data_IF_324681874877
#
_entry.id   IF_324681874877
#
_cell.length_a   1.000
_cell.length_b   1.000
_cell.length_c   1.000
_cell.angle_alpha   90.00
_cell.angle_beta   90.00
_cell.angle_gamma   90.00
#
_symmetry.space_group_name_H-M   'P 1'
#
loop_
_entity.id
_entity.type
_entity.pdbx_description
1 polymer ?
#
# COMPACT_ATOMS: atom_id res chain seq x y z
N UNK A 1 10.12 -20.24 8.58
CA UNK A 1 9.80 -18.89 8.24
C UNK A 1 10.92 -18.11 9.25
N UNK A 2 11.20 -17.29 9.03
CA UNK A 2 12.11 -16.57 9.10
C UNK A 2 11.59 -14.83 10.09
N UNK A 3 12.38 -14.51 11.16
CA UNK A 3 11.55 -13.17 11.81
C UNK A 3 13.15 -12.01 11.33
N UNK A 4 12.53 -10.95 10.69
CA UNK A 4 13.86 -9.96 10.39
C UNK A 4 13.25 -8.68 11.35
N UNK A 5 14.51 -8.59 12.13
CA UNK A 5 14.38 -7.68 13.57
C UNK A 5 14.74 -6.31 12.63
N UNK A 6 14.12 -5.05 12.81
CA UNK A 6 14.40 -4.11 12.60
C UNK A 6 15.17 -3.23 13.66
N UNK A 7 15.99 -3.77 14.50
CA UNK A 7 16.18 -2.84 15.80
C UNK A 7 15.73 -1.71 16.47
N UNK A 8 14.15 -1.84 16.19
CA UNK A 8 13.12 -0.70 17.00
C UNK A 8 13.65 0.75 15.82
N UNK A 9 13.69 0.65 15.04
CA UNK A 9 14.11 1.86 14.15
C UNK A 9 12.59 2.23 13.98
N UNK A 10 12.43 3.46 13.66
CA UNK A 10 10.85 4.32 13.67
C UNK A 10 10.77 4.91 12.48
N UNK A 11 12.13 4.80 11.68
CA UNK A 11 12.31 5.89 10.59
C UNK A 11 11.48 4.98 9.44
N UNK A 12 10.62 5.77 8.82
CA UNK A 12 9.68 5.27 7.45
C UNK A 12 10.48 4.68 6.78
N UNK A 13 11.22 6.09 6.17
CA UNK A 13 11.96 5.68 4.92
C UNK A 13 12.87 4.35 4.94
N UNK A 14 13.60 3.96 6.59
CA UNK A 14 14.26 3.04 6.69
C UNK A 14 13.43 1.86 6.53
N UNK A 15 12.57 1.78 7.23
CA UNK A 15 11.99 0.68 7.52
C UNK A 15 10.93 -0.05 5.53
N UNK A 16 10.59 0.74 5.34
CA UNK A 16 10.50 0.68 3.72
C UNK A 16 11.31 0.47 2.82
N UNK A 17 12.30 0.37 2.84
CA UNK A 17 13.79 0.07 2.68
C UNK A 17 14.10 -1.28 2.65
N UNK A 18 14.16 -1.89 4.08
CA UNK A 18 14.39 -2.80 5.18
C UNK A 18 13.38 -3.94 4.54
N UNK A 19 12.03 -3.62 3.99
CA UNK A 19 11.08 -4.49 3.72
C UNK A 19 11.36 -4.93 2.37
N UNK A 20 12.16 -3.72 1.59
CA UNK A 20 12.59 -4.13 -0.48
C UNK A 20 14.00 -4.70 -0.49
N UNK A 21 15.04 -4.77 1.00
CA UNK A 21 15.80 -5.25 0.84
C UNK A 21 15.54 -6.71 1.05
N UNK A 22 15.02 -7.24 2.20
CA UNK A 22 14.52 -8.05 2.21
C UNK A 22 13.93 -8.93 1.14
N UNK A 23 12.87 -8.41 0.41
CA UNK A 23 12.28 -8.95 -1.43
C UNK A 23 13.54 -9.11 -2.11
N UNK A 24 14.33 -8.31 -2.32
CA UNK A 24 15.85 -8.45 -3.22
C UNK A 24 16.93 -9.18 -2.82
N UNK A 25 17.23 -9.47 -1.85
CA UNK A 25 18.43 -9.28 -1.57
C UNK A 25 18.78 -10.81 -0.46
N UNK A 26 17.54 -11.12 0.59
CA UNK A 26 17.82 -12.28 1.38
C UNK A 26 17.37 -13.35 0.62
N UNK A 27 17.62 -14.97 0.53
CA UNK A 27 17.58 -15.74 0.57
C UNK A 27 16.10 -15.92 0.04
N UNK A 28 16.16 -16.42 -0.87
CA UNK A 28 14.17 -16.69 -1.43
C UNK A 28 14.08 -18.48 -1.19
N UNK A 29 14.65 -19.17 -0.35
CA UNK A 29 14.45 -20.65 0.05
C UNK A 29 13.60 -20.45 1.77
N UNK A 30 13.85 -19.10 2.19
CA UNK A 30 13.19 -18.82 3.65
C UNK A 30 12.10 -18.18 3.31
N UNK A 31 10.47 -18.14 3.77
CA UNK A 31 9.82 -16.96 4.02
C UNK A 31 10.25 -16.46 5.08
N UNK A 32 9.99 -14.66 5.20
CA UNK A 32 10.14 -13.91 6.34
C UNK A 32 9.05 -13.17 6.86
N UNK A 33 9.06 -12.87 8.20
CA UNK A 33 8.26 -11.89 8.62
C UNK A 33 9.65 -10.87 9.31
N UNK A 34 8.43 -10.02 9.02
CA UNK A 34 9.23 -8.50 9.71
C UNK A 34 8.08 -7.25 10.31
N UNK A 35 8.15 -7.00 11.39
CA UNK A 35 7.67 -6.31 12.27
C UNK A 35 8.08 -4.77 11.80
N UNK A 36 7.41 -3.41 12.01
CA UNK A 36 7.73 -2.41 12.07
C UNK A 36 6.73 -1.03 12.47
N UNK A 37 7.25 -0.42 13.60
CA UNK A 37 6.39 0.83 13.78
C UNK A 37 7.09 2.15 13.51
N UNK A 38 6.40 2.82 12.58
CA UNK A 38 6.97 4.03 11.99
C UNK A 38 6.94 5.37 12.66
N UNK A 39 7.26 6.35 13.08
CA UNK A 39 7.06 7.89 13.38
C UNK A 39 5.89 8.39 12.53
N UNK A 40 5.51 9.34 12.91
CA UNK A 40 4.68 10.51 12.04
C UNK A 40 4.70 10.14 10.68
N UNK A 41 3.70 9.30 9.84
CA UNK A 41 4.02 9.74 8.56
C UNK A 41 2.70 9.20 7.40
N UNK A 42 2.95 9.74 6.51
CA UNK A 42 1.92 9.04 5.17
C UNK A 42 2.40 8.15 4.13
N UNK A 43 2.14 6.90 4.20
CA UNK A 43 2.70 6.23 3.30
C UNK A 43 1.68 6.06 2.30
N UNK A 44 2.15 6.84 0.68
CA UNK A 44 1.13 6.62 -0.15
C UNK A 44 1.47 5.52 -0.98
N UNK A 45 0.59 5.35 -1.63
CA UNK A 45 0.34 3.94 -2.48
C UNK A 45 1.51 4.17 -4.00
N UNK A 46 1.80 3.14 -4.67
CA UNK A 46 2.81 3.57 -5.32
C UNK A 46 2.39 4.01 -6.68
N UNK A 47 1.01 4.06 -7.32
CA UNK A 47 0.34 5.02 -7.96
C UNK A 47 -0.20 5.90 -8.25
N UNK A 48 -0.58 6.31 -6.50
CA UNK A 48 -0.82 7.83 -6.15
C UNK A 48 -0.44 8.82 -6.51
N UNK A 49 -1.22 9.93 -6.37
CA UNK A 49 -0.39 11.51 -7.09
C UNK A 49 -0.55 11.53 -5.72
N UNK A 50 0.92 12.06 -5.09
CA UNK A 50 1.23 12.71 -3.55
C UNK A 50 0.83 14.05 -3.81
N UNK A 51 0.83 14.62 -4.19
CA UNK A 51 0.88 16.60 -4.28
C UNK A 51 -1.07 16.89 -3.96
N UNK A 52 -1.70 15.55 -4.30
CA UNK A 52 -3.44 15.69 -4.44
C UNK A 52 -4.00 15.08 -3.10
N UNK A 53 -2.74 13.86 -2.84
CA UNK A 53 -3.29 12.99 -1.60
C UNK A 53 -2.89 13.55 -0.15
N UNK A 54 -1.90 14.61 0.26
CA UNK A 54 -1.50 14.94 0.86
C UNK A 54 -2.45 16.33 1.43
N UNK A 55 -2.53 16.95 2.40
CA UNK A 55 -2.66 18.36 3.56
C UNK A 55 -1.46 18.62 3.13
N UNK A 56 -0.45 19.39 2.25
CA UNK A 56 0.60 19.33 2.33
C UNK A 56 1.01 20.54 3.66
N UNK A 57 0.15 21.74 4.08
CA UNK A 57 0.86 22.34 4.85
C UNK A 57 0.41 21.69 6.48
N UNK A 58 -0.70 21.00 6.18
CA UNK A 58 -0.46 20.13 7.74
C UNK A 58 0.49 19.56 8.05
N UNK A 59 0.94 18.68 7.24
CA UNK A 59 2.10 17.60 6.66
C UNK A 59 3.80 18.77 7.32
N UNK A 60 4.07 19.32 6.43
CA UNK A 60 5.28 20.02 6.80
C UNK A 60 5.35 20.65 8.01
N UNK A 61 4.21 21.75 8.54
CA UNK A 61 3.47 22.15 9.63
C UNK A 61 3.84 21.17 11.18
N UNK A 62 3.64 19.53 10.62
CA UNK A 62 4.00 19.04 11.81
C UNK A 62 5.22 18.05 11.87
N UNK A 63 5.71 18.28 10.58
CA UNK A 63 7.27 17.29 10.40
C UNK A 63 6.73 15.60 10.21
N UNK A 64 5.53 15.70 9.80
CA UNK A 64 4.91 13.99 8.86
C UNK A 64 5.75 13.68 7.73
N UNK A 65 6.54 12.88 7.75
CA UNK A 65 7.09 12.12 6.78
C UNK A 65 6.35 11.70 5.45
N UNK A 66 6.68 11.79 4.38
CA UNK A 66 6.03 11.07 3.07
C UNK A 66 6.65 10.60 2.23
N UNK A 67 6.30 9.23 2.66
CA UNK A 67 7.13 7.86 1.73
C UNK A 67 6.33 7.20 1.24
N UNK A 68 6.76 7.08 -0.79
CA UNK A 68 5.83 5.89 -1.26
C UNK A 68 6.10 4.66 -1.13
N UNK A 69 5.46 3.76 -0.98
CA UNK A 69 5.70 2.50 -0.94
C UNK A 69 5.84 1.94 -2.55
N UNK A 70 6.19 0.49 -2.38
CA UNK A 70 6.06 -0.23 -3.71
C UNK A 70 4.89 -0.98 -4.06
N UNK A 71 4.01 -1.25 -3.13
CA UNK A 71 2.47 -1.95 -2.84
C UNK A 71 1.56 -1.03 -3.59
N UNK A 72 0.45 -1.40 -4.36
CA UNK A 72 -0.71 -0.33 -4.71
C UNK A 72 -1.51 -0.10 -3.28
N UNK A 73 -2.91 0.39 -4.23
CA UNK A 73 -3.62 1.04 -2.85
C UNK A 73 -3.60 2.31 -2.40
N UNK A 74 -4.83 2.63 -1.69
CA UNK A 74 -4.28 3.87 -1.03
C UNK A 74 -3.47 4.50 -0.25
N UNK A 75 -3.50 5.87 0.24
CA UNK A 75 -2.54 6.40 1.43
C UNK A 75 -3.40 6.19 2.58
N UNK A 76 -2.12 5.78 3.55
CA UNK A 76 -2.24 5.31 4.84
C UNK A 76 -1.40 6.56 5.76
N UNK A 77 -2.20 6.18 7.49
CA UNK A 77 -0.89 7.47 8.10
C UNK A 77 -0.45 6.74 9.09
N UNK A 78 0.54 6.48 9.36
CA UNK A 78 0.94 5.74 10.42
C UNK A 78 1.20 6.62 11.29
N UNK A 79 1.92 6.17 13.23
CA UNK A 79 2.52 6.68 13.75
C UNK A 79 3.03 5.43 14.73
N UNK A 80 3.74 6.06 16.27
CA UNK A 80 3.63 4.73 17.01
C UNK A 80 2.46 4.52 17.59
N UNK A 81 1.07 4.40 17.59
CA UNK A 81 0.40 3.39 17.73
C UNK A 81 -0.46 2.38 16.84
N UNK A 82 0.48 2.52 14.73
CA UNK A 82 0.44 1.47 14.44
C UNK A 82 1.52 0.30 14.42
N UNK A 83 1.35 -0.42 14.12
CA UNK A 83 2.26 -1.91 14.39
C UNK A 83 1.87 -2.66 12.74
N UNK A 84 3.08 -2.47 11.58
CA UNK A 84 3.25 -3.48 10.59
C UNK A 84 3.50 -3.95 10.39
N UNK A 85 2.80 -4.40 9.41
CA UNK A 85 3.49 -6.50 9.63
C UNK A 85 4.12 -6.62 7.80
N UNK A 86 4.84 -7.52 7.59
CA UNK A 86 5.00 -7.97 6.16
C UNK A 86 5.43 -9.48 6.05
N UNK A 87 4.88 -10.36 5.79
CA UNK A 87 4.94 -11.38 5.06
C UNK A 87 5.74 -11.39 3.96
N UNK A 88 6.96 -11.74 3.77
CA UNK A 88 8.10 -11.94 2.25
C UNK A 88 7.94 -13.64 2.17
N UNK A 89 7.27 -13.84 0.61
CA UNK A 89 7.64 -14.91 0.47
C UNK A 89 7.76 -15.39 -1.09
N UNK A 90 8.16 -16.61 -1.46
CA UNK A 90 8.21 -16.53 -2.89
C UNK A 90 6.65 -16.43 -3.40
N UNK A 91 6.66 -16.19 -4.81
CA UNK A 91 5.64 -15.95 -5.47
C UNK A 91 5.06 -17.22 -6.59
N UNK A 92 4.33 -18.06 -5.66
CA UNK A 92 3.79 -19.32 -6.32
C UNK A 92 2.77 -19.02 -7.30
N UNK A 93 2.65 -17.89 -7.63
CA UNK A 93 1.99 -17.40 -8.77
C UNK A 93 0.19 -17.71 -8.75
N UNK A 94 -0.24 -17.78 -7.25
CA UNK A 94 -1.59 -18.27 -7.22
C UNK A 94 -1.56 -17.52 -5.68
N UNK A 95 -0.87 -16.87 -5.23
CA UNK A 95 -0.84 -15.81 -3.31
C UNK A 95 -0.91 -14.26 -4.04
N UNK A 96 -0.44 -14.08 -5.07
CA UNK A 96 -0.88 -12.61 -5.61
C UNK A 96 -2.87 -12.61 -5.31
N UNK A 97 -3.07 -11.45 -4.79
CA UNK A 97 -4.99 -11.55 -4.31
C UNK A 97 -5.02 -12.24 -3.58
N UNK A 98 -4.43 -12.92 -2.96
CA UNK A 98 -4.84 -14.10 -1.77
C UNK A 98 -4.39 -13.67 -0.90
N UNK A 99 -5.15 -12.12 -0.06
CA UNK A 99 -4.80 -11.90 1.08
C UNK A 99 -5.66 -12.84 2.48
N UNK A 100 -6.23 -13.69 2.51
CA UNK A 100 -6.27 -14.44 3.23
C UNK A 100 -5.07 -15.26 3.81
N UNK A 101 -4.64 -15.74 2.67
CA UNK A 101 -3.59 -16.80 2.91
C UNK A 101 -2.52 -16.08 4.65
N UNK A 102 -2.19 -14.46 3.88
CA UNK A 102 -1.67 -13.88 4.82
C UNK A 102 -2.06 -13.06 5.83
N UNK A 103 -3.70 -12.86 6.29
CA UNK A 103 -4.20 -12.13 7.33
C UNK A 103 -4.44 -13.00 8.06
N UNK A 104 -5.04 -14.36 7.55
CA UNK A 104 -5.42 -15.54 8.56
C UNK A 104 -4.40 -15.93 9.77
N UNK A 105 -3.35 -15.74 9.44
CA UNK A 105 -2.46 -16.01 11.51
C UNK A 105 -2.58 -14.76 11.70
N UNK A 106 -2.87 -13.52 11.44
CA UNK A 106 -2.84 -12.70 11.91
C UNK A 106 -3.89 -12.02 12.72
N UNK A 107 -5.38 -12.81 11.95
CA UNK A 107 -6.60 -12.97 12.25
C UNK A 107 -6.75 -14.06 13.76
N UNK A 108 -6.27 -14.81 13.40
CA UNK A 108 -6.30 -16.09 14.57
C UNK A 108 -5.42 -15.24 15.65
N UNK A 109 -4.50 -14.53 15.85
CA UNK A 109 -4.13 -14.22 16.88
C UNK A 109 -4.37 -13.23 17.74
N UNK A 110 -5.37 -12.01 16.89
CA UNK A 110 -6.51 -11.31 17.44
C UNK A 110 -7.81 -12.06 18.43
N UNK A 111 -8.34 -13.14 17.45
CA UNK A 111 -8.95 -14.11 18.28
C UNK A 111 -8.58 -14.30 19.35
N UNK A 112 -7.08 -14.44 19.93
CA UNK A 112 -6.78 -15.19 21.10
C UNK A 112 -6.40 -14.14 21.93
N UNK A 113 -6.81 -12.46 21.56
CA UNK A 113 -6.73 -11.96 22.47
C UNK A 113 -8.38 -11.36 22.74
N UNK A 114 -9.31 -11.71 22.19
CA UNK A 114 -10.95 -11.82 22.59
C UNK A 114 -11.40 -10.40 21.40
N UNK A 115 -10.71 -10.67 20.28
CA UNK A 115 -10.73 -9.42 19.35
C UNK A 115 -11.38 -10.19 18.35
N UNK A 116 -12.60 -10.25 18.14
CA UNK A 116 -13.32 -10.73 16.94
C UNK A 116 -13.48 -10.31 15.41
N UNK A 117 -12.02 -10.15 14.87
CA UNK A 117 -11.79 -9.63 13.78
C UNK A 117 -11.98 -10.72 12.77
N UNK A 118 -12.21 -10.09 11.49
CA UNK A 118 -12.58 -10.91 10.43
C UNK A 118 -11.92 -10.17 8.40
N UNK A 119 -11.61 -10.99 7.83
CA UNK A 119 -11.32 -10.31 6.74
C UNK A 119 -12.55 -9.94 6.10
N UNK A 120 -12.68 -9.00 5.64
CA UNK A 120 -13.86 -8.49 4.72
C UNK A 120 -13.48 -7.45 3.53
N UNK A 121 -14.02 -7.34 2.35
CA UNK A 121 -14.16 -6.69 1.18
C UNK A 121 -12.74 -7.24 0.19
N UNK A 122 -11.60 -6.61 0.18
CA UNK A 122 -10.52 -7.05 -0.96
C UNK A 122 -9.62 -7.55 0.26
N UNK A 123 -8.98 -6.60 0.86
CA UNK A 123 -7.68 -6.73 1.80
C UNK A 123 -7.64 -5.61 3.31
N UNK A 124 -9.31 -5.75 3.87
CA UNK A 124 -9.27 -4.92 5.20
C UNK A 124 -9.62 -6.26 5.93
N UNK A 125 -8.99 -5.74 7.36
CA UNK A 125 -9.74 -6.37 8.51
C UNK A 125 -10.23 -5.79 9.75
N UNK A 126 -11.44 -6.22 9.61
CA UNK A 126 -12.54 -5.48 10.53
C UNK A 126 -12.77 -5.97 11.81
N UNK A 127 -13.42 -5.25 13.03
CA UNK A 127 -14.19 -5.76 14.20
C UNK A 127 -15.40 -5.31 13.77
N UNK A 128 -16.46 -6.14 13.67
CA UNK A 128 -17.62 -5.39 13.17
C UNK A 128 -17.71 -4.70 12.20
N UNK A 129 -18.53 -3.74 11.97
CA UNK A 129 -18.00 -2.79 10.33
C UNK A 129 -17.23 -1.82 10.68
N UNK A 130 -16.01 -1.76 11.70
CA UNK A 130 -14.74 -1.39 12.04
C UNK A 130 -13.76 -1.47 11.49
N UNK A 131 -12.97 -0.79 10.33
CA UNK A 131 -11.56 -1.68 10.00
C UNK A 131 -10.46 -0.93 11.27
N UNK A 132 -9.96 -2.31 11.19
CA UNK A 132 -8.53 -1.99 12.09
C UNK A 132 -7.34 -2.24 11.40
N UNK A 133 -7.06 -2.66 10.27
CA UNK A 133 -6.06 -3.41 9.40
C UNK A 133 -6.62 -2.93 7.90
N UNK A 134 -5.49 -2.37 6.97
CA UNK A 134 -5.29 -2.20 5.55
C UNK A 134 -3.68 -3.04 5.25
N UNK A 135 -4.67 -3.75 3.80
CA UNK A 135 -3.41 -4.86 3.34
C UNK A 135 -2.66 -4.42 2.47
N UNK A 136 -2.14 -4.82 1.65
CA UNK A 136 -1.52 -4.47 0.56
C UNK A 136 -0.33 -5.38 -0.02
N UNK A 137 -0.30 -5.49 -1.35
CA UNK A 137 0.89 -6.75 -2.29
C UNK A 137 1.93 -6.24 -2.95
N UNK A 138 2.85 -6.60 -2.92
CA UNK A 138 3.77 -6.17 -4.34
C UNK A 138 4.49 -7.58 -4.60
N UNK A 139 4.87 -7.96 -5.53
CA UNK A 139 5.30 -9.18 -6.68
C UNK A 139 6.48 -8.98 -7.85
N UNK A 140 7.67 -9.24 -7.40
CA UNK A 140 8.44 -8.87 -8.42
C UNK A 140 9.39 -10.25 -8.45
N UNK A 141 9.68 -10.74 -9.92
CA UNK A 141 11.03 -11.74 -9.88
C UNK A 141 10.52 -12.93 -9.16
N UNK A 142 9.35 -13.33 -9.12
CA UNK A 142 9.35 -14.70 -8.34
C UNK A 142 9.46 -14.49 -7.14
N UNK A 143 9.05 -13.74 -6.10
CA UNK A 143 9.33 -13.28 -5.07
C UNK A 143 8.26 -11.85 -4.38
N UNK A 144 7.27 -11.95 -3.71
CA UNK A 144 6.46 -11.10 -3.23
C UNK A 144 6.16 -10.90 -1.45
N UNK A 145 5.71 -9.74 -1.24
CA UNK A 145 5.50 -9.05 0.16
C UNK A 145 3.76 -9.28 -0.18
N UNK A 146 3.17 -9.56 0.99
CA UNK A 146 1.75 -8.97 1.88
C UNK A 146 2.26 -8.55 2.82
N UNK A 147 2.13 -7.18 3.08
CA UNK A 147 2.41 -6.14 3.93
C UNK A 147 0.82 -5.72 4.86
N UNK A 148 0.24 -5.27 6.04
CA UNK A 148 -0.84 -4.87 6.59
C UNK A 148 -0.53 -3.71 7.64
N UNK A 149 -1.36 -3.16 7.98
CA UNK A 149 -1.06 -1.68 9.24
C UNK A 149 -2.16 -2.90 10.07
N UNK A 150 -1.94 -2.66 11.31
CA UNK A 150 -2.70 -2.62 12.45
C UNK A 150 -2.77 -1.54 13.41
N UNK A 151 -3.79 -0.92 13.28
CA UNK A 151 -4.48 0.02 14.39
C UNK A 151 -4.61 -0.42 15.78
N UNK A 152 -3.39 -0.56 16.21
CA UNK A 152 -3.45 -0.82 17.79
C UNK A 152 -3.98 0.33 18.75
N UNK A 153 -3.67 1.66 18.42
CA UNK A 153 -3.40 2.80 19.23
C UNK A 153 -3.10 3.83 18.54
N UNK A 154 -3.40 3.95 17.09
CA UNK A 154 -3.46 4.90 16.51
C UNK A 154 -4.13 6.02 16.95
N UNK A 155 -3.71 7.86 16.36
CA UNK A 155 -3.81 8.92 16.42
C UNK A 155 -5.29 9.21 15.46
N UNK A 156 -6.22 8.91 15.06
CA UNK A 156 -7.03 8.98 14.32
C UNK A 156 -7.43 10.42 13.55
N UNK A 157 -7.31 11.30 14.51
CA UNK A 157 -7.09 12.65 14.45
C UNK A 157 -6.37 13.31 13.28
N UNK A 158 -5.44 12.43 13.38
CA UNK A 158 -4.09 13.00 12.32
C UNK A 158 -4.30 12.69 11.17
N UNK A 159 -4.48 11.05 10.50
CA UNK A 159 -5.08 10.95 9.40
C UNK A 159 -6.06 11.77 8.99
N UNK A 160 -7.24 12.16 9.37
CA UNK A 160 -8.18 13.53 8.61
C UNK A 160 -7.77 14.02 8.42
N UNK A 161 -6.87 14.85 8.88
CA UNK A 161 -6.34 16.20 8.62
C UNK A 161 -5.34 16.30 8.15
N UNK A 162 -4.42 15.21 7.93
CA UNK A 162 -3.14 14.94 7.19
C UNK A 162 -3.66 14.71 5.40
N UNK A 163 -4.22 13.83 5.82
CA UNK A 163 -4.99 13.84 3.83
C UNK A 163 -5.87 14.46 3.38
N UNK A 164 -5.63 14.97 1.61
CA UNK A 164 -6.88 15.57 1.05
C UNK A 164 -7.88 14.84 0.70
N UNK A 165 -9.10 14.25 1.69
CA UNK A 165 -10.30 13.36 1.08
C UNK A 165 -11.24 14.18 -0.25
N UNK A 166 -10.73 13.22 -1.25
CA UNK A 166 -11.71 13.45 -2.15
C UNK A 166 -13.17 13.01 -2.05
N UNK A 167 -13.82 14.10 -2.17
CA UNK A 167 -15.30 13.36 -1.93
C UNK A 167 -16.14 12.68 -3.00
N UNK A 168 -15.41 12.24 -4.27
CA UNK A 168 -16.36 10.89 -4.74
C UNK A 168 -15.92 10.11 -4.03
N UNK A 169 -14.72 9.32 -3.44
CA UNK A 169 -14.58 8.72 -2.66
C UNK A 169 -15.90 8.38 -1.71
N UNK A 170 -16.43 9.33 -1.36
CA UNK A 170 -17.54 9.12 -0.22
C UNK A 170 -19.20 9.16 -1.27
N UNK A 171 -19.08 9.65 -2.34
CA UNK A 171 -20.65 10.28 -3.06
C UNK A 171 -21.17 8.49 -3.04
N UNK A 172 -20.46 7.66 -3.02
CA UNK A 172 -21.11 5.88 -3.57
C UNK A 172 -21.58 5.68 -1.96
N UNK A 173 -21.56 5.67 -0.89
CA UNK A 173 -21.63 5.36 0.31
C UNK A 173 -22.88 6.04 1.37
N UNK A 174 -23.55 7.47 0.83
CA UNK A 174 -24.26 7.81 1.65
C UNK A 174 -23.92 8.44 3.22
N UNK A 175 -23.31 8.22 3.90
CA UNK A 175 -23.05 8.31 5.17
C UNK A 175 -22.04 8.48 5.73
N UNK A 176 -21.91 9.72 6.92
CA UNK A 176 -20.71 9.95 8.07
C UNK A 176 -19.52 9.95 8.08
N UNK A 177 -19.14 10.89 8.64
CA UNK A 177 -17.56 10.93 8.29
C UNK A 177 -17.07 10.07 8.81
N UNK A 178 -15.26 10.24 8.04
CA UNK A 178 -13.97 8.60 8.46
C UNK A 178 -13.82 7.79 9.80
N UNK A 179 -14.09 8.79 10.72
CA UNK A 179 -14.32 8.57 11.79
C UNK A 179 -14.59 7.32 12.06
N UNK A 180 -16.31 7.01 11.83
CA UNK A 180 -16.84 6.36 12.17
C UNK A 180 -16.77 4.70 11.11
N UNK A 181 -15.58 4.48 10.28
CA UNK A 181 -15.43 3.52 9.85
C UNK A 181 -13.88 2.87 9.97
N UNK A 182 -13.45 3.52 10.99
CA UNK A 182 -12.45 3.15 11.53
C UNK A 182 -11.83 3.14 12.72
N UNK A 183 -11.12 2.07 13.36
CA UNK A 183 -10.81 1.93 14.83
C UNK A 183 -10.12 1.09 15.62
N UNK A 184 -9.54 1.71 16.99
CA UNK A 184 -8.33 0.91 17.13
C UNK A 184 -8.50 -0.12 18.06
N UNK A 185 -7.29 -0.87 17.63
CA UNK A 185 -7.47 -2.27 18.11
C UNK A 185 -7.93 -2.37 19.96
N UNK A 186 -6.87 -1.65 20.62
CA UNK A 186 -7.75 -1.04 21.79
C UNK A 186 -9.07 -1.00 22.18
N UNK A 187 -9.91 -0.76 21.50
CA UNK A 187 -11.12 -0.84 22.10
C UNK A 187 -12.11 -1.76 21.81
N UNK A 188 -11.08 -2.85 21.30
CA UNK A 188 -11.22 -4.33 21.84
C UNK A 188 -11.15 -5.09 23.00
N UNK A 189 -10.13 -4.95 22.84
CA UNK A 189 -9.12 -5.25 24.29
C UNK A 189 -10.29 -5.32 25.55
N UNK A 190 -9.88 -6.28 26.60
CA UNK A 190 -10.48 -7.00 27.83
C UNK A 190 -9.99 -6.04 28.77
N UNK A 191 -8.56 -5.63 28.29
CA UNK A 191 -7.64 -5.15 29.62
C UNK A 191 -6.61 -3.67 28.93
N UNK A 192 -5.90 -3.17 29.66
CA UNK A 192 -5.18 -2.72 28.92
C UNK A 192 -3.68 -3.20 28.49
N UNK A 193 -2.91 -3.00 27.22
CA UNK A 193 -2.20 -3.11 26.25
C UNK A 193 -1.36 -2.73 26.10
N UNK A 194 0.47 -2.88 25.87
CA UNK A 194 1.26 -2.18 25.21
C UNK A 194 1.59 -2.45 23.84
N UNK A 195 1.83 -1.17 22.62
CA UNK A 195 2.19 -2.09 21.39
C UNK A 195 3.07 -3.42 21.48
N UNK A 196 4.26 -2.98 22.26
CA UNK A 196 5.35 -4.18 22.33
C UNK A 196 5.02 -5.63 23.09
N UNK A 197 3.80 -5.37 23.50
CA UNK A 197 3.07 -6.35 24.47
C UNK A 197 2.25 -7.46 23.25
N UNK A 198 1.69 -6.62 22.53
CA UNK A 198 0.96 -6.97 21.41
C UNK A 198 1.47 -7.21 20.46
N UNK A 199 2.43 -6.64 20.02
CA UNK A 199 3.35 -7.29 18.49
C UNK A 199 4.11 -8.48 19.60
N UNK A 200 4.94 -8.97 20.67
CA UNK A 200 5.04 -9.76 20.97
C UNK A 200 3.98 -11.09 20.70
N UNK A 201 2.89 -10.76 21.63
CA UNK A 201 1.23 -11.58 21.55
C UNK A 201 1.61 -12.04 19.86
N UNK A 202 1.59 -11.17 18.73
CA UNK A 202 1.56 -11.46 17.75
C UNK A 202 2.83 -12.70 16.98
N UNK A 203 3.87 -12.11 17.18
CA UNK A 203 4.84 -12.78 17.16
C UNK A 203 4.41 -14.33 17.60
N UNK A 204 4.85 -14.68 18.95
CA UNK A 204 3.98 -15.98 19.61
C UNK A 204 3.04 -16.71 18.56
N UNK A 205 2.14 -15.79 18.50
CA UNK A 205 1.08 -17.10 18.24
C UNK A 205 1.03 -17.34 16.75
N UNK A 206 1.97 -16.34 15.83
CA UNK A 206 2.24 -16.83 14.51
C UNK A 206 3.20 -17.78 14.13
N UNK A 207 4.25 -18.06 14.83
CA UNK A 207 4.87 -19.03 15.26
C UNK A 207 4.77 -20.44 16.25
N UNK A 208 3.07 -20.13 17.06
CA UNK A 208 2.89 -21.33 17.22
C UNK A 208 3.34 -21.58 18.83
N UNK A 209 3.82 -20.80 19.55
CA UNK A 209 4.93 -20.79 20.45
C UNK A 209 6.36 -21.35 20.53
N UNK A 210 6.60 -21.60 18.90
CA UNK A 210 7.64 -22.29 18.69
C UNK A 210 9.09 -21.38 18.89
N UNK A 211 10.32 -21.62 19.01
CA UNK A 211 11.24 -21.02 19.00
C UNK A 211 11.47 -19.54 17.82
N UNK A 212 11.08 -18.57 17.72
CA UNK A 212 11.26 -17.38 16.52
C UNK A 212 12.86 -17.57 15.92
N UNK A 213 13.28 -18.05 15.43
CA UNK A 213 14.33 -18.13 14.69
C UNK A 213 14.71 -16.74 13.70
N UNK A 214 15.60 -15.72 14.06
CA UNK A 214 15.91 -14.56 13.44
C UNK A 214 17.01 -14.73 12.49
N UNK A 215 16.93 -13.51 11.73
CA UNK A 215 17.76 -13.16 10.79
C UNK A 215 18.21 -12.22 10.96
N UNK A 216 19.78 -12.28 11.09
CA UNK A 216 20.98 -11.12 12.11
C UNK A 216 21.39 -10.60 10.43
N UNK A 217 21.39 -9.08 10.14
CA UNK A 217 21.41 -8.40 9.24
C UNK A 217 22.88 -7.94 9.53
N UNK A 218 23.65 -8.25 9.08
CA UNK A 218 25.34 -7.44 9.24
C UNK A 218 25.25 -6.52 8.99
N UNK A 219 26.66 -5.41 9.30
CA UNK A 219 26.71 -4.09 9.60
C UNK A 219 26.55 -3.56 7.75
N UNK A 220 26.92 -4.47 6.91
CA UNK A 220 26.85 -4.20 5.32
C UNK A 220 25.69 -4.58 4.98
N UNK A 221 24.39 -5.36 5.20
CA UNK A 221 23.07 -5.28 4.79
C UNK A 221 22.47 -3.92 5.40
N UNK A 222 23.02 -3.69 6.59
CA UNK A 222 22.14 -2.75 7.35
C UNK A 222 22.56 -1.27 6.04
N UNK A 223 24.20 -1.43 5.79
CA UNK A 223 24.91 -0.08 4.96
C UNK A 223 23.69 0.23 3.33
N UNK A 224 23.65 -0.82 2.83
CA UNK A 224 22.89 -1.37 1.66
C UNK A 224 21.55 -0.98 1.96
N UNK A 225 20.72 -1.67 2.98
CA UNK A 225 19.54 -0.63 3.50
C UNK A 225 19.13 0.99 3.69
N UNK A 226 20.35 1.42 3.93
CA UNK A 226 20.77 2.75 4.19
C UNK A 226 20.45 3.48 2.97
N UNK A 227 21.41 2.59 1.82
CA UNK A 227 21.91 3.69 0.51
C UNK A 227 20.51 3.43 0.03
N UNK A 228 19.45 2.68 -0.07
CA UNK A 228 18.37 2.13 -0.55
C UNK A 228 17.22 2.92 -0.09
N UNK A 229 17.51 3.36 1.27
CA UNK A 229 16.03 4.74 1.61
C UNK A 229 16.92 5.71 1.24
N UNK A 230 17.95 5.94 1.11
CA UNK A 230 18.75 7.42 0.67
C UNK A 230 18.44 7.48 -1.06
N UNK A 231 18.49 6.30 -1.67
CA UNK A 231 18.27 7.23 -3.17
C UNK A 231 16.88 6.55 -3.43
N UNK A 232 15.97 6.28 -2.73
CA UNK A 232 14.64 6.08 -3.17
C UNK A 232 13.77 6.55 -2.41
N UNK A 233 13.56 6.29 -0.66
CA UNK A 233 12.60 6.24 0.20
C UNK A 233 12.61 7.84 0.51
N UNK A 234 14.01 8.29 0.32
CA UNK A 234 14.09 9.90 0.97
C UNK A 234 14.06 10.87 0.00
N UNK A 235 14.49 10.15 -1.63
CA UNK A 235 14.03 10.80 -2.87
C UNK A 235 12.48 11.52 -2.74
N UNK A 236 12.80 12.42 -2.96
CA UNK A 236 11.87 13.65 -3.45
C UNK A 236 11.14 13.38 -4.95
N UNK A 237 12.04 12.54 -6.14
CA UNK A 237 11.59 12.02 -7.52
C UNK A 237 10.36 10.80 -7.06
N UNK A 238 10.95 9.92 -5.79
CA UNK A 238 10.02 8.71 -5.65
C UNK A 238 8.78 9.22 -5.28
N UNK A 239 8.88 10.18 -4.30
CA UNK A 239 7.69 10.24 -3.03
C UNK A 239 6.90 11.37 -3.65
N UNK A 240 6.57 12.23 -4.28
CA UNK A 240 6.04 13.32 -5.25
C UNK A 240 5.69 12.75 -6.70
N UNK A 241 7.24 12.65 -7.04
CA UNK A 241 7.26 12.30 -8.70
C UNK A 241 7.22 13.36 -9.42
N UNK A 242 7.02 13.22 -10.73
CA UNK A 242 6.12 14.54 -11.57
C UNK A 242 5.04 14.20 -12.29
N UNK A 243 4.51 15.01 -12.27
CA UNK A 243 2.99 15.28 -12.76
C UNK A 243 2.96 16.20 -14.12
N UNK A 244 2.88 15.23 -15.67
CA UNK A 244 2.96 15.82 -16.31
C UNK A 244 1.85 16.70 -17.05
N UNK A 245 2.27 17.42 -17.68
CA UNK A 245 1.28 18.38 -18.30
C UNK A 245 0.34 17.73 -19.07
N UNK A 246 -1.27 18.04 -18.44
CA UNK A 246 -2.20 17.43 -19.51
C UNK A 246 -3.65 18.57 -19.86
N UNK A 247 -4.25 18.00 -20.74
CA UNK A 247 -5.19 19.30 -21.06
C UNK A 247 -6.26 17.78 -21.06
N UNK A 248 -6.58 16.84 -21.25
CA UNK A 248 -7.34 15.96 -20.97
C UNK A 248 -7.42 15.16 -19.38
N UNK A 249 -8.31 15.20 -18.16
CA UNK A 249 -8.82 14.80 -17.30
C UNK A 249 -9.50 14.08 -16.98
N UNK A 250 -9.51 12.84 -16.46
CA UNK A 250 -10.30 11.80 -16.04
C UNK A 250 -10.29 10.65 -14.95
N UNK A 251 -11.32 10.98 -14.42
CA UNK A 251 -11.45 10.05 -12.78
C UNK A 251 -12.47 9.63 -12.75
N UNK A 252 -12.53 8.08 -12.75
CA UNK A 252 -13.75 7.23 -12.31
C UNK A 252 -13.20 5.81 -11.14
N UNK A 253 -14.09 5.81 -10.68
CA UNK A 253 -14.33 4.41 -10.01
C UNK A 253 -14.57 3.40 -10.75
N UNK A 254 -13.95 2.43 -10.70
CA UNK A 254 -13.63 1.46 -11.66
C UNK A 254 -13.92 -0.14 -10.78
N UNK A 255 -14.18 -1.20 -11.39
CA UNK A 255 -14.22 -2.50 -10.63
C UNK A 255 -13.04 -2.67 -9.44
N UNK A 256 -11.39 -2.07 -10.09
CA UNK A 256 -10.08 -2.47 -9.34
C UNK A 256 -9.93 -1.35 -9.02
N UNK A 257 -10.48 -0.06 -8.17
CA UNK A 257 -10.57 0.77 -7.53
C UNK A 257 -10.99 2.30 -8.76
N UNK A 258 -9.94 3.58 -8.16
CA UNK A 258 -10.12 4.57 -8.44
C UNK A 258 -9.39 4.91 -9.14
N UNK A 259 -9.35 5.31 -10.42
CA UNK A 259 -8.49 5.66 -11.62
C UNK A 259 -8.64 7.46 -11.73
N UNK A 260 -6.89 7.83 -11.93
CA UNK A 260 -7.23 9.51 -12.72
C UNK A 260 -6.05 9.34 -13.90
N UNK A 261 -6.67 9.48 -14.56
CA UNK A 261 -5.62 9.59 -15.99
C UNK A 261 -5.52 11.18 -16.68
N UNK A 262 -4.53 10.77 -17.23
CA UNK A 262 -3.57 12.51 -17.56
C UNK A 262 -3.57 12.59 -18.87
N UNK A 263 -4.06 13.11 -19.87
CA UNK A 263 -3.27 13.16 -21.40
C UNK A 263 -3.50 14.20 -21.61
N UNK A 264 -1.87 14.72 -22.76
CA UNK A 264 -1.70 15.42 -23.21
C UNK A 264 -2.09 15.11 -24.60
N UNK A 265 -3.26 15.68 -25.45
CA UNK A 265 -3.40 15.65 -26.84
C UNK A 265 -3.34 16.45 -27.25
N UNK A 266 -2.25 16.55 -28.51
CA UNK A 266 -2.08 17.61 -29.36
C UNK A 266 -2.05 17.15 -30.77
N UNK A 267 -2.80 17.65 -31.94
CA UNK A 267 -3.53 17.76 -32.96
C UNK A 267 -4.43 16.52 -33.26
N UNK A 268 -5.22 16.17 -31.67
CA UNK A 268 -5.58 14.61 -32.21
C UNK A 268 -4.99 13.25 -31.44
N UNK A 269 -3.67 13.78 -31.00
CA UNK A 269 -2.86 12.21 -30.86
C UNK A 269 -2.15 12.86 -29.51
N UNK A 270 -2.26 11.77 -28.40
CA UNK A 270 -1.70 11.84 -27.07
C UNK A 270 -0.01 11.73 -27.11
N UNK A 271 0.52 12.56 -26.46
CA UNK A 271 1.84 13.11 -26.38
C UNK A 271 2.24 13.13 -25.55
N UNK A 272 2.00 13.15 -24.25
CA UNK A 272 1.63 12.97 -22.61
C UNK A 272 0.80 11.60 -22.01
N UNK A 273 1.17 10.80 -21.40
CA UNK A 273 0.17 9.99 -20.26
C UNK A 273 0.65 9.45 -19.48
N UNK A 274 -0.47 9.29 -18.10
CA UNK A 274 -0.13 9.35 -16.82
C UNK A 274 -1.53 8.29 -16.48
N UNK A 275 -1.39 7.61 -15.53
CA UNK A 275 -2.07 6.59 -14.83
C UNK A 275 -1.89 6.99 -13.65
N UNK A 276 -2.65 7.65 -12.86
CA UNK A 276 -2.62 7.55 -11.22
C UNK A 276 -3.75 6.46 -10.76
N UNK A 277 -3.91 6.27 -9.79
CA UNK A 277 -4.95 5.35 -9.00
C UNK A 277 -4.58 4.59 -7.75
N UNK A 278 -5.86 4.54 -6.53
CA UNK A 278 -5.49 3.47 -5.73
C UNK A 278 -5.80 1.67 -5.96
N UNK A 279 -5.54 1.36 -7.35
CA UNK A 279 -5.54 0.44 -7.66
C UNK A 279 -4.50 -0.83 -7.80
N UNK A 280 -4.19 -2.15 -7.29
CA UNK A 280 -3.39 -2.92 -7.23
C UNK A 280 -2.98 -3.57 -8.49
N UNK A 281 -1.82 -3.92 -9.00
CA UNK A 281 -1.08 -4.22 -10.27
C UNK A 281 0.34 -4.72 -9.97
N UNK A 282 0.57 -5.56 -11.15
CA UNK A 282 1.95 -6.45 -10.43
C UNK A 282 2.93 -5.60 -11.81
N UNK A 283 2.81 -4.95 -12.83
CA UNK A 283 3.16 -3.91 -14.03
C UNK A 283 3.10 -2.44 -13.54
N UNK A 284 4.17 -1.64 -14.14
CA UNK A 284 4.07 -0.51 -13.72
C UNK A 284 3.22 0.24 -14.97
N UNK A 285 1.97 0.98 -13.76
CA UNK A 285 1.26 2.05 -14.40
C UNK A 285 2.27 2.72 -15.64
N UNK A 286 3.07 3.04 -15.20
CA UNK A 286 4.09 4.09 -16.70
C UNK A 286 4.35 3.57 -17.57
N UNK A 287 4.68 2.19 -17.53
CA UNK A 287 5.01 1.20 -18.88
C UNK A 287 3.49 1.12 -19.78
N UNK A 288 2.53 1.10 -18.53
CA UNK A 288 1.07 0.97 -19.85
C UNK A 288 0.85 2.57 -20.63
N UNK A 289 1.34 3.84 -20.00
CA UNK A 289 0.89 5.02 -19.76
C UNK A 289 1.67 5.19 -21.23
N UNK A 290 3.25 4.94 -21.39
CA UNK A 290 3.77 4.91 -22.42
C UNK A 290 3.35 4.19 -23.82
N UNK A 291 2.43 3.17 -23.57
CA UNK A 291 1.90 2.95 -24.94
C UNK A 291 0.79 3.81 -25.34
N UNK A 292 -0.11 4.19 -24.66
CA UNK A 292 -0.80 5.39 -25.37
C UNK A 292 -0.36 6.62 -26.03
N UNK A 293 1.52 7.07 -25.77
CA UNK A 293 1.75 8.13 -26.75
C UNK A 293 1.88 7.56 -28.02
N UNK A 294 1.48 8.53 -29.01
CA UNK A 294 1.49 8.23 -30.43
C UNK A 294 0.26 7.91 -30.57
N UNK A 295 -1.02 7.29 -30.32
CA UNK A 295 -1.86 7.00 -30.32
C UNK A 295 -3.05 8.05 -30.19
N UNK A 296 -4.18 7.97 -31.69
CA UNK A 296 -4.59 8.94 -32.18
C UNK A 296 -6.25 8.86 -30.77
N UNK A 297 -6.18 9.79 -30.35
CA UNK A 297 -7.42 10.51 -29.64
C UNK A 297 -8.73 10.19 -30.17
N UNK A 298 -9.03 9.25 -30.19
CA UNK A 298 -10.33 8.57 -30.32
C UNK A 298 -10.69 6.73 -30.04
N UNK A 299 -11.72 6.53 -30.34
CA UNK A 299 -12.53 5.16 -29.81
C UNK A 299 -11.91 4.22 -30.32
N UNK A 300 -11.63 3.96 -31.78
CA UNK A 300 -11.14 3.03 -32.03
C UNK A 300 -9.59 2.71 -32.36
N UNK A 301 -8.81 3.63 -32.23
CA UNK A 301 -7.10 3.63 -32.21
C UNK A 301 -7.29 3.26 -30.70
N UNK A 302 -8.28 4.44 -29.77
CA UNK A 302 -7.55 3.71 -28.26
C UNK A 302 -7.98 2.20 -27.92
N UNK A 303 -9.08 1.58 -28.17
CA UNK A 303 -9.82 0.45 -28.16
C UNK A 303 -8.73 -0.71 -28.73
N UNK A 304 -7.89 -0.51 -29.99
CA UNK A 304 -6.56 -1.19 -31.09
C UNK A 304 -5.60 -1.21 -29.33
N UNK A 305 -4.93 -0.49 -28.85
CA UNK A 305 -3.92 -0.56 -27.78
C UNK A 305 -4.28 -1.25 -26.97
N UNK A 306 -5.76 -1.52 -26.38
CA UNK A 306 -6.03 -2.78 -25.33
C UNK A 306 -6.04 -3.63 -25.55
N UNK A 307 -6.37 -4.18 -26.98
CA UNK A 307 -6.30 -5.45 -27.52
C UNK A 307 -5.24 -6.53 -27.05
N UNK A 308 -4.01 -5.65 -27.73
CA UNK A 308 -2.77 -6.01 -27.58
C UNK A 308 -2.11 -6.09 -25.60
N UNK A 309 -3.19 -5.65 -25.17
CA UNK A 309 -2.52 -5.36 -23.13
C UNK A 309 -3.55 -6.09 -22.62
N UNK A 310 -2.46 -6.78 -21.47
CA UNK A 310 -2.96 -7.51 -20.69
C UNK A 310 -3.25 -6.44 -19.41
N UNK A 311 -4.39 -6.05 -19.56
CA UNK A 311 -5.01 -4.64 -17.81
C UNK A 311 -5.04 -5.48 -17.44
N UNK A 312 -5.05 -6.55 -16.83
CA UNK A 312 -5.26 -6.90 -15.24
C UNK A 312 -4.13 -7.20 -14.82
N UNK A 313 -2.67 -7.75 -15.63
CA UNK A 313 -1.76 -7.17 -15.22
C UNK A 313 -1.36 -5.71 -14.47
N UNK A 314 -1.71 -4.72 -15.18
CA UNK A 314 -1.46 -3.62 -14.62
C UNK A 314 -2.16 -2.94 -13.72
N UNK A 315 -3.72 -3.32 -13.76
CA UNK A 315 -4.22 -2.83 -12.84
C UNK A 315 -5.24 -3.67 -12.35
N UNK A 316 -5.39 -4.79 -12.13
CA UNK A 316 -6.62 -5.58 -11.08
C UNK A 316 -7.48 -6.27 -12.47
N UNK A 317 -8.26 -6.51 -11.62
CA UNK A 317 -9.64 -7.24 -12.27
C UNK A 317 -10.32 -5.98 -12.52
N UNK A 318 -10.31 -5.31 -13.90
CA UNK A 318 -10.33 -4.53 -14.60
C UNK A 318 -10.68 -5.08 -15.98
N UNK A 319 -12.33 -4.77 -16.82
CA UNK A 319 -12.49 -4.81 -18.63
C UNK A 319 -11.88 -3.74 -19.02
N UNK A 320 -11.75 -4.21 -20.26
CA UNK A 320 -11.67 -3.08 -21.52
C UNK A 320 -12.63 -2.59 -21.42
N UNK A 321 -13.81 -2.43 -21.14
CA UNK A 321 -15.06 -1.80 -21.67
C UNK A 321 -14.98 -0.66 -20.24
N UNK A 322 -14.85 -1.13 -19.78
CA UNK A 322 -14.23 -0.18 -17.91
C UNK A 322 -13.19 0.91 -18.71
N UNK A 323 -12.04 0.61 -19.05
CA UNK A 323 -10.74 1.37 -19.33
C UNK A 323 -11.53 2.19 -20.62
N UNK A 324 -12.02 1.86 -21.41
CA UNK A 324 -12.58 2.52 -22.81
C UNK A 324 -13.62 3.91 -21.90
N UNK A 325 -14.45 3.44 -21.34
CA UNK A 325 -14.86 4.27 -20.93
C UNK A 325 -14.68 5.73 -19.89
N UNK A 326 -13.56 5.30 -19.28
CA UNK A 326 -12.76 6.16 -18.95
C UNK A 326 -11.99 6.64 -19.74
N UNK A 327 -11.12 6.30 -20.89
CA UNK A 327 -10.34 7.56 -21.52
C UNK A 327 -11.29 8.04 -22.49
N UNK A 328 -12.60 7.66 -22.67
CA UNK A 328 -13.34 9.13 -23.31
C UNK A 328 -13.91 9.97 -22.73
#
# INVERSE_FOLDING_TARGET
MLFIDNNGITDPALNLALEEYALKQLPADHDYLLFYINEPSIIIGKNQNTAEEINREYVEGRGIHVVRRLSGGGAVYHDLGNLNFSFITKDDGKSFHNYRKFTEPVIRALHRLGVEAELTGRNDIQVGERKISGNAQFATKGRMFTHGTLLFDSQMDHVASALNVNPEKFKSKGVKSVRSRVANITEFLSGPMTIEAFRQHLLDSIFEGSEVQRVELSAADWDAVRQLADERYRSWDWNYGKSPAFNVHRVKRLSAGTFDVRLYVEAGVIREAAVYGDFFGQGDAAEFAAKLQGVRYDTAALAGVLDDVNLQHYFGQVTKDEWLELLL
#
